data_IF_748032479937
#
_entry.id   IF_748032479937
#
_cell.length_a   1.000
_cell.length_b   1.000
_cell.length_c   1.000
_cell.angle_alpha   90.00
_cell.angle_beta   90.00
_cell.angle_gamma   90.00
#
_symmetry.space_group_name_H-M   'P 1'
#
loop_
_entity.id
_entity.type
_entity.pdbx_description
1 polymer ?
#
# COMPACT_ATOMS: atom_id res chain seq x y z
N UNK A 1 11.79 -24.88 2.75
CA UNK A 1 12.64 -25.29 3.40
C UNK A 1 12.72 -25.24 5.25
N UNK A 2 12.76 -26.08 5.55
CA UNK A 2 12.66 -26.59 6.87
C UNK A 2 13.28 -26.33 7.82
N UNK A 3 12.86 -25.49 8.86
CA UNK A 3 13.70 -25.05 9.78
C UNK A 3 13.44 -26.13 11.25
N UNK A 4 14.29 -26.31 11.39
CA UNK A 4 14.35 -27.65 12.33
C UNK A 4 14.61 -26.87 14.13
N UNK A 5 13.99 -26.87 15.31
CA UNK A 5 14.42 -25.90 16.11
C UNK A 5 14.37 -27.43 17.04
N UNK A 6 15.68 -27.39 17.79
CA UNK A 6 16.01 -28.34 18.79
C UNK A 6 15.49 -27.84 20.51
N UNK A 7 14.16 -27.28 20.32
CA UNK A 7 13.39 -26.96 21.46
C UNK A 7 12.77 -27.33 22.32
N UNK A 8 11.72 -27.44 23.17
CA UNK A 8 10.26 -27.37 23.35
C UNK A 8 9.71 -25.70 22.89
N UNK A 9 8.45 -26.00 22.45
CA UNK A 9 7.99 -24.86 22.33
C UNK A 9 8.07 -23.44 23.14
N UNK A 10 7.71 -23.91 24.22
CA UNK A 10 8.26 -22.87 25.60
C UNK A 10 9.04 -22.22 25.65
N UNK A 11 10.42 -22.57 24.81
CA UNK A 11 11.69 -21.43 24.70
C UNK A 11 12.16 -20.89 23.25
N UNK A 12 11.10 -20.86 22.59
CA UNK A 12 11.00 -20.00 21.08
C UNK A 12 10.64 -18.89 21.46
N UNK A 13 11.47 -17.95 21.42
CA UNK A 13 11.05 -16.40 22.02
C UNK A 13 10.80 -15.93 20.76
N UNK A 14 9.76 -15.08 20.47
CA UNK A 14 8.98 -14.44 20.02
C UNK A 14 9.39 -13.51 19.15
N UNK A 15 10.36 -12.82 19.42
CA UNK A 15 10.88 -11.42 19.45
C UNK A 15 12.18 -12.36 18.08
N UNK A 16 12.79 -13.52 18.45
CA UNK A 16 13.84 -14.08 17.76
C UNK A 16 12.93 -14.53 16.29
N UNK A 17 11.73 -15.44 16.46
CA UNK A 17 11.03 -15.73 15.36
C UNK A 17 10.52 -14.37 14.85
N UNK A 18 9.76 -12.99 14.97
CA UNK A 18 10.23 -11.79 14.38
C UNK A 18 11.23 -11.35 13.28
N UNK A 19 12.52 -11.44 14.59
CA UNK A 19 14.07 -10.86 13.96
C UNK A 19 14.13 -11.77 12.76
N UNK A 20 14.14 -12.97 12.48
CA UNK A 20 14.30 -14.47 11.89
C UNK A 20 13.28 -14.22 10.23
N UNK A 21 12.16 -14.33 10.62
CA UNK A 21 11.09 -13.63 9.59
C UNK A 21 11.59 -12.27 9.12
N UNK A 22 11.89 -11.38 9.59
CA UNK A 22 12.31 -9.95 8.95
C UNK A 22 13.84 -10.18 8.24
N UNK A 23 14.30 -11.15 8.73
CA UNK A 23 15.79 -11.22 8.13
C UNK A 23 15.54 -11.99 6.76
N UNK A 24 14.76 -12.76 6.83
CA UNK A 24 14.18 -13.50 5.77
C UNK A 24 13.44 -12.71 4.73
N UNK A 25 12.99 -11.50 5.05
CA UNK A 25 12.29 -10.78 4.17
C UNK A 25 12.40 -9.37 4.45
N UNK A 26 13.70 -8.31 3.72
CA UNK A 26 14.27 -7.89 3.91
C UNK A 26 13.44 -6.56 3.18
N UNK A 27 12.75 -7.20 2.21
CA UNK A 27 11.63 -5.61 1.42
C UNK A 27 10.70 -6.00 2.40
N UNK A 28 10.75 -6.25 3.68
CA UNK A 28 9.55 -5.58 4.76
C UNK A 28 7.92 -6.18 3.95
N UNK A 29 8.30 -6.90 2.74
CA UNK A 29 6.95 -7.65 1.90
C UNK A 29 6.16 -8.41 2.98
N UNK A 30 6.71 -9.29 4.62
CA UNK A 30 5.94 -9.63 5.03
C UNK A 30 6.50 -8.86 6.68
N UNK A 31 5.51 -8.14 7.47
CA UNK A 31 5.47 -8.09 9.00
C UNK A 31 4.42 -9.43 9.78
N UNK A 32 5.18 -9.83 10.43
CA UNK A 32 4.75 -10.60 12.10
C UNK A 32 4.00 -9.75 12.80
N UNK A 33 2.30 -10.25 12.91
CA UNK A 33 1.81 -9.49 13.32
C UNK A 33 1.25 -10.50 14.96
N UNK A 34 1.55 -11.13 14.67
CA UNK A 34 0.97 -11.96 16.22
C UNK A 34 1.99 -13.65 16.12
N UNK A 35 2.27 -13.98 17.28
CA UNK A 35 2.92 -15.21 17.24
C UNK A 35 2.07 -16.38 18.73
N UNK A 36 1.71 -17.46 18.37
CA UNK A 36 0.68 -17.85 19.16
C UNK A 36 1.22 -19.35 19.33
N UNK A 37 1.05 -19.77 20.73
CA UNK A 37 1.63 -20.90 20.90
C UNK A 37 0.42 -22.01 20.94
N UNK A 38 0.23 -22.97 20.22
CA UNK A 38 -0.93 -24.04 20.83
C UNK A 38 -0.55 -25.49 21.26
N UNK A 39 -1.01 -25.64 22.62
CA UNK A 39 -0.39 -26.82 22.89
C UNK A 39 -0.89 -27.83 22.25
N UNK A 40 0.11 -29.06 22.01
CA UNK A 40 0.92 -29.34 23.48
C UNK A 40 2.17 -28.79 22.37
N UNK A 41 2.48 -28.52 20.90
CA UNK A 41 4.17 -28.37 20.34
C UNK A 41 3.58 -27.54 18.97
N UNK A 42 2.77 -26.77 18.79
CA UNK A 42 2.53 -25.96 17.46
C UNK A 42 2.87 -24.39 18.10
N UNK A 43 3.42 -23.93 16.93
CA UNK A 43 3.34 -22.35 16.83
C UNK A 43 2.97 -21.87 15.67
N UNK A 44 2.30 -20.90 15.89
CA UNK A 44 1.23 -20.52 14.21
C UNK A 44 1.84 -18.64 14.73
N UNK A 45 2.67 -18.73 13.19
CA UNK A 45 3.00 -17.03 13.23
C UNK A 45 2.05 -16.50 11.80
N UNK A 46 1.02 -15.52 12.59
CA UNK A 46 0.77 -14.74 11.94
C UNK A 46 1.33 -13.71 11.09
N UNK A 47 0.87 -13.54 9.77
CA UNK A 47 1.77 -12.56 9.29
C UNK A 47 1.19 -11.55 8.34
N UNK A 48 1.41 -10.51 8.10
CA UNK A 48 0.41 -9.43 6.83
C UNK A 48 1.32 -9.25 6.04
N UNK A 49 0.81 -9.79 4.86
CA UNK A 49 1.91 -9.53 4.03
C UNK A 49 1.63 -8.14 3.19
N UNK A 50 2.49 -7.57 2.68
CA UNK A 50 2.54 -5.38 2.41
C UNK A 50 3.03 -6.21 1.04
N UNK A 51 1.22 -5.99 0.13
CA UNK A 51 1.43 -5.83 -1.19
C UNK A 51 1.78 -4.34 -1.76
N UNK A 52 3.69 -4.04 -2.52
CA UNK A 52 3.50 -2.54 -2.99
C UNK A 52 2.46 -2.04 -4.05
N UNK A 53 1.67 -1.00 -3.70
CA UNK A 53 0.44 -0.47 -4.35
C UNK A 53 1.31 0.84 -5.19
N UNK A 54 1.76 1.68 -4.86
CA UNK A 54 1.64 3.13 -4.85
C UNK A 54 3.51 3.77 -4.95
N UNK A 55 4.04 4.05 -5.80
CA UNK A 55 4.87 4.84 -5.80
C UNK A 55 5.34 6.83 -5.45
N UNK A 56 6.05 6.65 -4.65
CA UNK A 56 5.55 8.50 -4.29
C UNK A 56 7.01 9.23 -4.15
N UNK A 57 7.00 10.26 -5.29
CA UNK A 57 8.17 11.02 -5.18
C UNK A 57 9.07 11.26 -3.66
N UNK A 58 10.24 11.25 -3.92
CA UNK A 58 10.94 11.58 -2.27
C UNK A 58 10.89 12.89 -2.36
N UNK A 59 10.97 13.76 -1.14
CA UNK A 59 11.01 15.12 -1.52
C UNK A 59 12.17 15.93 -1.66
N UNK A 60 13.70 15.08 -1.64
CA UNK A 60 14.89 15.53 -1.85
C UNK A 60 14.99 15.00 -3.18
N UNK A 61 14.00 14.35 -4.22
CA UNK A 61 14.39 14.32 -5.47
C UNK A 61 15.27 12.69 -5.93
N UNK A 62 15.65 12.05 -4.94
CA UNK A 62 16.45 11.30 -5.37
C UNK A 62 16.24 10.23 -5.59
N UNK A 63 14.56 9.57 -5.72
CA UNK A 63 13.55 8.72 -6.56
C UNK A 63 12.34 8.74 -5.86
N UNK A 64 12.14 7.43 -5.26
CA UNK A 64 10.66 7.09 -4.99
C UNK A 64 10.08 6.18 -3.76
N UNK A 65 9.71 6.52 -2.88
CA UNK A 65 9.41 5.56 -1.84
C UNK A 65 8.21 4.93 -2.20
N UNK A 66 8.14 3.29 -2.20
CA UNK A 66 7.22 1.92 -2.62
C UNK A 66 6.72 1.71 -1.49
N UNK A 67 5.28 1.87 -1.55
CA UNK A 67 4.44 2.01 0.13
C UNK A 67 3.15 0.94 -0.74
N UNK A 68 2.54 0.62 0.45
CA UNK A 68 1.10 -0.19 0.43
C UNK A 68 0.34 0.73 0.42
N UNK A 69 -1.25 0.38 0.31
CA UNK A 69 -2.14 1.41 0.44
C UNK A 69 -2.73 2.02 2.08
N UNK A 70 -1.59 1.81 2.63
CA UNK A 70 -1.55 2.36 4.23
C UNK A 70 -0.34 3.36 4.72
N UNK A 71 0.55 3.01 3.35
CA UNK A 71 1.98 3.49 3.68
C UNK A 71 2.65 3.20 4.65
N UNK A 72 2.91 1.76 4.44
CA UNK A 72 3.83 1.12 5.24
C UNK A 72 4.97 1.30 4.06
N UNK A 73 6.14 1.59 4.18
CA UNK A 73 7.01 1.73 3.69
C UNK A 73 7.59 0.18 3.53
N UNK A 74 7.79 0.27 1.91
CA UNK A 74 8.41 -1.72 1.24
C UNK A 74 9.89 -1.03 0.88
N UNK A 75 10.25 0.10 0.05
CA UNK A 75 11.28 -0.12 -0.27
C UNK A 75 11.40 1.76 -0.88
N UNK A 76 13.35 1.67 -0.92
CA UNK A 76 12.81 3.36 -2.00
C UNK A 76 13.76 2.50 -3.10
N UNK A 77 13.23 3.26 -4.24
CA UNK A 77 14.15 2.78 -5.62
C UNK A 77 14.11 3.92 -6.18
N UNK A 78 15.17 4.41 -7.37
CA UNK A 78 15.48 5.12 -8.33
C UNK A 78 14.20 4.86 -9.60
N UNK A 79 13.86 6.60 -10.15
CA UNK A 79 12.78 5.86 -11.40
C UNK A 79 13.32 5.05 -12.37
N UNK A 80 14.47 4.68 -12.54
CA UNK A 80 14.59 3.78 -13.47
C UNK A 80 14.48 1.93 -13.21
N UNK A 81 14.68 2.07 -11.95
CA UNK A 81 13.99 0.59 -10.97
C UNK A 81 12.91 0.30 -10.82
N UNK A 82 11.74 1.82 -11.22
CA UNK A 82 10.38 0.84 -11.09
C UNK A 82 9.76 0.73 -12.31
N UNK A 83 8.78 -0.80 -11.72
CA UNK A 83 7.80 -0.96 -12.53
C UNK A 83 6.74 -0.47 -12.38
N UNK A 84 6.45 0.66 -13.56
CA UNK A 84 6.06 1.63 -13.64
C UNK A 84 4.13 0.76 -14.34
N UNK A 85 4.61 -0.41 -14.33
CA UNK A 85 2.96 -1.49 -14.82
C UNK A 85 2.13 -2.11 -13.37
N UNK A 86 3.34 -2.33 -12.44
CA UNK A 86 2.66 -2.66 -11.56
C UNK A 86 2.72 -1.60 -10.65
N UNK A 87 3.01 -0.58 -10.19
CA UNK A 87 2.79 0.16 -9.18
C UNK A 87 1.74 1.77 -9.52
N UNK A 88 0.99 2.41 -8.91
CA UNK A 88 0.28 3.38 -9.10
C UNK A 88 0.78 4.43 -8.84
N UNK A 89 1.68 5.39 -9.78
CA UNK A 89 2.49 6.46 -9.76
C UNK A 89 1.44 7.87 -9.22
N UNK A 90 2.41 8.16 -7.79
CA UNK A 90 1.86 9.49 -7.22
C UNK A 90 2.34 10.86 -7.85
N UNK A 91 1.44 12.15 -8.20
CA UNK A 91 1.94 13.01 -9.07
C UNK A 91 1.61 14.09 -7.93
N UNK A 92 2.41 15.45 -8.18
CA UNK A 92 1.75 16.42 -6.86
C UNK A 92 1.73 16.15 -5.30
N UNK A 93 2.24 15.17 -4.50
CA UNK A 93 2.91 14.82 -3.15
C UNK A 93 4.43 14.41 -3.48
N UNK A 94 4.88 14.43 -2.60
CA UNK A 94 6.21 14.21 -2.43
C UNK A 94 6.23 13.37 -0.52
N UNK A 95 7.05 12.79 -0.34
CA UNK A 95 7.48 12.25 0.89
C UNK A 95 8.62 12.29 1.41
N UNK A 96 8.78 13.21 2.98
CA UNK A 96 9.67 12.96 3.60
C UNK A 96 10.31 11.99 4.57
N UNK A 97 9.94 11.71 5.95
CA UNK A 97 10.39 10.87 6.61
C UNK A 97 8.87 10.30 6.98
N UNK A 98 7.79 10.81 6.85
CA UNK A 98 6.65 10.01 7.40
C UNK A 98 5.67 10.99 6.32
N UNK A 99 4.17 10.12 6.15
CA UNK A 99 3.11 9.84 5.56
C UNK A 99 1.89 10.70 6.21
N UNK A 100 2.16 11.23 7.81
CA UNK A 100 1.05 11.46 8.59
C UNK A 100 0.76 12.84 7.82
N UNK A 101 0.17 12.92 6.69
CA UNK A 101 0.00 14.83 6.32
C UNK A 101 -1.54 14.67 5.55
N UNK A 102 -2.39 15.91 5.49
CA UNK A 102 -3.86 15.65 5.23
C UNK A 102 -3.55 15.43 3.52
N UNK A 103 -3.12 15.36 2.76
CA UNK A 103 -2.57 14.68 1.92
C UNK A 103 -2.77 13.51 1.19
N UNK A 104 -1.69 12.53 2.44
CA UNK A 104 -1.59 11.00 2.40
C UNK A 104 -2.74 10.40 3.36
N UNK A 105 -3.68 11.16 3.91
CA UNK A 105 -5.17 10.82 4.61
C UNK A 105 -5.92 10.73 3.66
N UNK A 106 -5.99 11.88 2.80
CA UNK A 106 -6.80 11.71 0.97
C UNK A 106 -6.57 10.63 0.43
N UNK A 107 -5.35 10.34 -0.03
CA UNK A 107 -4.69 9.57 -0.52
C UNK A 107 -5.17 8.12 -0.18
N UNK A 108 -5.62 7.57 1.28
CA UNK A 108 -5.87 6.50 1.82
C UNK A 108 -7.59 6.72 1.50
N UNK A 109 -7.72 7.24 1.68
CA UNK A 109 -9.61 7.48 1.53
C UNK A 109 -10.01 7.21 -0.17
N UNK A 110 -9.20 7.80 -1.04
CA UNK A 110 -9.21 6.94 -2.37
C UNK A 110 -9.10 5.40 -2.31
N UNK A 111 -8.21 5.34 -1.91
CA UNK A 111 -7.98 3.84 -1.99
C UNK A 111 -8.81 2.99 -1.21
N UNK A 112 -9.58 3.62 -0.04
CA UNK A 112 -10.69 2.79 0.69
C UNK A 112 -11.76 3.04 -0.03
N UNK A 113 -12.00 4.03 -0.56
CA UNK A 113 -13.50 4.24 -1.32
C UNK A 113 -13.85 2.90 -2.67
N UNK A 114 -12.43 2.91 -3.43
CA UNK A 114 -12.65 2.16 -4.45
C UNK A 114 -12.56 0.65 -4.20
N UNK A 115 -12.02 0.17 -2.90
CA UNK A 115 -12.26 -1.14 -2.23
C UNK A 115 -14.09 -1.07 -1.88
N UNK A 116 -14.39 0.15 -1.15
CA UNK A 116 -15.93 -0.06 -1.20
C UNK A 116 -16.78 -0.27 -1.85
N UNK A 117 -16.28 0.19 -3.09
CA UNK A 117 -16.87 -0.22 -4.44
C UNK A 117 -16.92 -1.91 -4.81
N UNK A 118 -15.68 -2.46 -4.01
CA UNK A 118 -15.83 -3.73 -4.44
C UNK A 118 -14.20 -3.94 -5.32
N UNK A 119 -13.58 -3.39 -5.74
CA UNK A 119 -12.25 -3.42 -6.31
C UNK A 119 -11.31 -3.30 -5.26
N UNK A 120 -10.31 -4.99 -5.66
CA UNK A 120 -9.59 -5.12 -4.44
C UNK A 120 -8.29 -4.73 -4.25
N UNK A 121 -7.75 -4.17 -3.75
CA UNK A 121 -5.79 -3.65 -3.50
C UNK A 121 -5.55 -3.81 -4.59
N UNK A 122 -5.35 -5.23 -4.88
CA UNK A 122 -4.61 -5.97 -5.44
C UNK A 122 -5.09 -5.69 -7.15
N UNK A 123 -6.11 -5.26 -7.27
CA UNK A 123 -6.64 -4.73 -8.60
C UNK A 123 -6.28 -3.52 -8.86
N UNK A 124 -6.23 -2.72 -7.51
CA UNK A 124 -6.02 -0.98 -7.76
C UNK A 124 -4.44 -0.40 -8.86
N UNK A 125 -3.41 -1.28 -8.50
CA UNK A 125 -2.72 -0.96 -9.50
C UNK A 125 -2.47 -1.62 -10.91
N UNK A 126 -3.73 -2.42 -10.96
CA UNK A 126 -3.58 -2.95 -12.68
C UNK A 126 -4.79 -1.93 -13.49
N UNK A 127 -5.86 -1.44 -12.55
CA UNK A 127 -6.61 0.01 -12.71
C UNK A 127 -6.04 1.05 -12.90
N UNK A 128 -5.84 1.56 -12.43
CA UNK A 128 -5.03 2.80 -12.11
C UNK A 128 -3.11 2.71 -12.33
N UNK A 129 -2.69 4.00 -13.64
CA UNK A 129 -1.77 4.31 -14.10
C UNK A 129 -0.67 5.37 -12.60
N UNK A 130 -2.14 6.06 -12.54
CA UNK A 130 -1.28 7.49 -11.67
C UNK A 130 -2.80 7.81 -11.01
N UNK A 131 -2.70 8.73 -9.82
CA UNK A 131 -3.06 9.48 -8.97
C UNK A 131 -2.43 10.78 -9.02
N UNK A 132 -2.74 12.22 -9.71
CA UNK A 132 -2.18 13.28 -9.38
C UNK A 132 -3.36 14.38 -8.55
N UNK A 133 -2.04 14.94 -7.93
CA UNK A 133 -2.74 15.85 -7.30
C UNK A 133 -2.92 17.27 -7.49
N UNK A 134 -3.51 17.95 -7.85
CA UNK A 134 -3.78 19.25 -8.75
C UNK A 134 -4.39 20.24 -8.40
N UNK A 135 -4.36 21.44 -7.52
CA UNK A 135 -4.56 22.19 -6.73
C UNK A 135 -5.57 21.64 -6.09
N UNK A 136 -6.67 21.69 -6.33
CA UNK A 136 -8.28 21.59 -5.55
C UNK A 136 -8.40 20.30 -6.39
N UNK A 137 -7.99 19.39 -7.51
CA UNK A 137 -8.60 18.75 -7.90
C UNK A 137 -7.64 17.28 -7.50
N UNK A 138 -7.91 16.24 -7.63
CA UNK A 138 -7.63 14.79 -7.86
C UNK A 138 -7.86 14.15 -9.19
N UNK A 139 -6.96 13.82 -10.03
CA UNK A 139 -7.12 12.80 -10.97
C UNK A 139 -6.59 11.46 -10.66
N UNK A 140 -7.68 10.83 -11.50
CA UNK A 140 -7.25 9.16 -10.89
C UNK A 140 -7.31 9.08 -12.62
N UNK A 141 -5.82 8.65 -13.18
CA UNK A 141 -5.85 8.30 -14.24
C UNK A 141 -5.25 6.47 -14.27
N UNK A 142 -6.54 5.75 -15.40
CA UNK A 142 -6.71 4.71 -15.85
C UNK A 142 -5.82 4.18 -16.33
N UNK A 143 -5.63 2.66 -16.43
CA UNK A 143 -4.41 2.05 -17.55
C UNK A 143 -5.35 2.01 -18.75
N UNK A 144 -6.41 2.17 -19.01
CA UNK A 144 -7.15 2.45 -20.38
C UNK A 144 -6.70 4.05 -20.86
N UNK A 145 -6.56 4.94 -20.19
CA UNK A 145 -6.33 6.03 -20.64
C UNK A 145 -7.38 7.06 -20.38
N UNK A 146 -8.47 6.66 -19.50
CA UNK A 146 -9.48 7.28 -19.08
C UNK A 146 -8.87 8.23 -17.89
N UNK A 147 -9.66 9.41 -17.49
CA UNK A 147 -9.53 10.33 -16.26
C UNK A 147 -10.77 10.58 -15.43
N UNK A 148 -10.45 9.98 -14.21
CA UNK A 148 -11.76 10.20 -13.63
C UNK A 148 -11.57 11.49 -12.49
N UNK A 149 -11.90 13.08 -12.96
CA UNK A 149 -11.88 13.61 -11.94
C UNK A 149 -12.52 14.35 -10.85
N UNK A 150 -11.90 14.54 -9.52
CA UNK A 150 -12.42 14.51 -8.66
C UNK A 150 -12.01 15.95 -7.78
N UNK A 151 -13.23 16.50 -7.48
CA UNK A 151 -12.68 17.68 -6.50
C UNK A 151 -12.58 17.32 -5.22
N UNK A 152 -11.52 18.12 -4.36
CA UNK A 152 -10.58 17.77 -3.49
C UNK A 152 -11.03 18.53 -2.25
N UNK A 153 -11.76 19.83 -2.74
CA UNK A 153 -12.60 20.15 -1.84
C UNK A 153 -13.80 20.57 -1.34
N UNK A 154 -15.15 19.82 -0.17
CA UNK A 154 -13.90 19.78 0.97
C UNK A 154 -13.29 18.14 0.63
N UNK A 155 -12.72 18.05 2.39
CA UNK A 155 -11.35 16.70 2.07
C UNK A 155 -12.30 15.20 2.90
N UNK A 156 -13.49 15.84 3.88
CA UNK A 156 -14.32 15.11 4.45
C UNK A 156 -15.14 14.16 3.31
N UNK A 157 -15.44 14.83 2.38
CA UNK A 157 -16.77 13.55 1.41
C UNK A 157 -15.64 13.21 -0.14
N UNK A 158 -14.46 13.34 0.23
CA UNK A 158 -13.89 12.28 -0.76
C UNK A 158 -14.08 11.21 -1.17
N UNK A 159 -14.37 10.36 -0.08
CA UNK A 159 -14.70 8.81 -0.50
C UNK A 159 -15.72 8.56 -1.07
N UNK A 160 -17.03 9.63 -0.68
CA UNK A 160 -18.29 9.65 -1.66
C UNK A 160 -18.34 9.89 -3.08
N UNK A 161 -17.08 10.54 -2.80
CA UNK A 161 -17.01 11.48 -4.71
C UNK A 161 -15.75 10.54 -5.59
N UNK A 162 -15.01 10.00 -4.25
CA UNK A 162 -14.72 8.60 -5.75
C UNK A 162 -15.35 7.39 -5.85
N UNK A 163 -16.11 7.16 -4.98
CA UNK A 163 -17.13 6.34 -5.26
C UNK A 163 -18.16 6.50 -6.22
N UNK A 164 -18.59 7.99 -6.24
CA UNK A 164 -19.30 8.17 -7.01
C UNK A 164 -19.15 8.11 -8.90
N UNK A 165 -17.51 8.87 -8.86
CA UNK A 165 -17.34 8.70 -9.81
C UNK A 165 -16.88 7.24 -10.47
N UNK A 166 -16.59 6.58 -9.26
CA UNK A 166 -15.92 4.85 -10.28
C UNK A 166 -17.29 4.55 -10.52
N UNK A 167 -18.54 4.99 -9.91
CA UNK A 167 -19.75 4.01 -10.61
C UNK A 167 -20.61 4.50 -11.49
N UNK A 168 -19.96 5.79 -11.79
CA UNK A 168 -20.34 6.44 -13.31
C UNK A 168 -19.42 5.84 -14.15
N UNK A 169 -18.31 5.42 -14.10
CA UNK A 169 -17.58 5.49 -15.28
C UNK A 169 -17.62 3.64 -15.02
N UNK A 170 -18.11 2.95 -14.04
CA UNK A 170 -18.28 1.56 -14.06
C UNK A 170 -19.87 1.29 -14.97
N UNK A 171 -20.48 2.03 -15.04
CA UNK A 171 -21.72 1.89 -16.00
C UNK A 171 -21.79 2.31 -17.19
N UNK A 172 -20.82 2.77 -17.43
CA UNK A 172 -20.23 3.28 -19.00
C UNK A 172 -19.74 2.55 -19.96
N UNK A 173 -19.04 1.48 -19.06
CA UNK A 173 -18.15 0.36 -19.88
C UNK A 173 -19.05 -1.01 -20.25
#
# INVERSE_FOLDING_TARGET
CAIETNGSILNLNENEIRERVAAAYPDRLITVIDVVREFPDTVKVYVEEHAPMCAVPLRDGTGYAIADRDFALDRKAREADLDKNSLIMIIGLTVGNSYDTADFATLRNVFLALEGEGMPAAAQPRFLASIAFEGDKIKLNTRTGDTLTIDRSPAENIGDRVSAAYREYAANL
#
